data_IF_212544840982
#
_entry.id   IF_212544840982
#
_cell.length_a   1.000
_cell.length_b   1.000
_cell.length_c   1.000
_cell.angle_alpha   90.00
_cell.angle_beta   90.00
_cell.angle_gamma   90.00
#
_symmetry.space_group_name_H-M   'P 1'
#
loop_
_entity.id
_entity.type
_entity.pdbx_description
1 polymer ?
#
# COMPACT_ATOMS: atom_id res chain seq x y z
N UNK A 1 22.25 17.99 -12.15
CA UNK A 1 22.30 16.91 -11.46
C UNK A 1 23.08 16.58 -10.16
N UNK A 2 21.77 16.43 -9.32
CA UNK A 2 21.79 16.03 -7.38
C UNK A 2 22.42 14.85 -7.29
N UNK A 3 23.69 15.02 -6.66
CA UNK A 3 24.48 13.57 -6.38
C UNK A 3 24.05 12.72 -5.55
N UNK A 4 22.99 11.63 -5.82
CA UNK A 4 22.68 10.75 -5.09
C UNK A 4 23.44 9.42 -6.19
N UNK A 5 23.61 8.24 -5.55
CA UNK A 5 24.26 7.20 -6.61
C UNK A 5 23.46 6.46 -6.90
N UNK A 6 23.44 7.06 -8.66
CA UNK A 6 22.37 6.47 -9.71
C UNK A 6 22.38 5.08 -9.52
N UNK A 7 22.10 4.20 -9.19
CA UNK A 7 21.95 2.83 -8.65
C UNK A 7 20.41 2.66 -8.66
N UNK A 8 19.64 2.18 -9.67
CA UNK A 8 17.99 1.62 -9.73
C UNK A 8 17.94 0.76 -8.49
N UNK A 9 18.52 0.00 -7.59
CA UNK A 9 18.52 -0.92 -6.53
C UNK A 9 19.38 -0.52 -5.45
N UNK A 10 18.22 0.23 -4.19
CA UNK A 10 19.26 0.15 -2.75
C UNK A 10 19.17 -0.32 -2.06
N UNK A 11 19.94 -0.45 -1.33
CA UNK A 11 19.68 -1.08 0.18
C UNK A 11 19.01 -0.23 1.61
N UNK A 12 18.76 -1.28 2.79
CA UNK A 12 18.20 -0.36 3.70
C UNK A 12 19.51 0.00 4.34
N UNK A 13 19.46 1.20 5.17
CA UNK A 13 20.41 2.40 5.63
C UNK A 13 21.01 3.09 4.75
N UNK A 14 21.12 2.67 3.25
CA UNK A 14 21.39 3.43 2.22
C UNK A 14 20.99 5.21 1.97
N UNK A 15 21.98 6.06 1.89
CA UNK A 15 21.78 7.43 1.80
C UNK A 15 21.41 7.97 0.13
N UNK A 16 20.02 8.34 0.10
CA UNK A 16 19.50 7.98 -1.38
C UNK A 16 19.75 9.90 -1.23
N UNK A 17 19.55 10.90 -1.23
CA UNK A 17 19.51 12.24 -1.51
C UNK A 17 19.53 13.32 0.16
N UNK A 18 19.33 14.29 0.08
CA UNK A 18 19.10 15.48 1.32
C UNK A 18 17.50 15.81 0.76
N UNK A 19 17.28 15.61 2.36
CA UNK A 19 15.38 16.12 2.53
C UNK A 19 15.36 17.38 2.14
N UNK A 20 15.03 18.15 1.31
CA UNK A 20 15.02 19.95 0.72
C UNK A 20 13.42 19.72 0.45
N UNK A 21 13.06 20.62 0.46
CA UNK A 21 11.68 21.03 0.44
C UNK A 21 11.22 20.65 -1.23
N UNK A 22 11.77 20.74 -2.05
CA UNK A 22 11.69 20.04 -3.39
C UNK A 22 11.85 18.39 -3.11
N UNK A 23 12.70 17.31 -1.86
CA UNK A 23 12.57 16.27 -2.06
C UNK A 23 12.28 15.86 -0.97
N UNK A 24 10.73 14.81 -0.85
CA UNK A 24 10.56 14.11 0.01
C UNK A 24 10.72 13.05 0.54
N UNK A 25 10.46 12.55 1.47
CA UNK A 25 10.54 10.91 1.71
C UNK A 25 9.27 10.38 1.49
N UNK A 26 9.21 9.13 0.58
CA UNK A 26 8.02 8.50 0.35
C UNK A 26 7.88 6.96 0.97
N UNK A 27 7.29 6.31 0.46
CA UNK A 27 7.26 4.75 0.53
C UNK A 27 8.73 4.10 0.74
N UNK A 28 8.58 3.41 1.61
CA UNK A 28 9.67 2.74 1.97
C UNK A 28 11.18 3.52 2.24
N UNK A 29 11.01 4.88 2.98
CA UNK A 29 12.13 6.15 2.61
C UNK A 29 11.78 6.52 4.38
N UNK A 30 13.02 6.48 4.81
CA UNK A 30 12.82 7.71 6.02
C UNK A 30 14.03 8.82 5.67
N UNK A 31 13.45 10.01 6.94
CA UNK A 31 14.37 10.88 6.96
C UNK A 31 15.12 10.86 8.19
N UNK A 32 16.65 11.20 8.17
CA UNK A 32 17.42 11.49 9.64
C UNK A 32 18.31 12.42 9.69
N UNK A 33 18.44 13.27 10.30
CA UNK A 33 19.10 14.36 10.00
C UNK A 33 19.52 15.25 8.82
N UNK A 34 17.87 15.43 7.79
CA UNK A 34 18.14 16.24 6.94
C UNK A 34 18.65 15.85 5.94
N UNK A 35 18.95 14.21 5.73
CA UNK A 35 18.73 13.52 4.77
C UNK A 35 18.10 12.15 4.71
N UNK A 36 17.33 11.88 3.39
CA UNK A 36 16.83 10.83 2.75
C UNK A 36 17.34 9.55 2.95
N UNK A 37 17.08 8.37 3.72
CA UNK A 37 17.86 6.91 3.95
C UNK A 37 16.50 6.08 3.52
N UNK A 38 16.94 4.98 2.64
CA UNK A 38 16.27 3.87 2.31
C UNK A 38 16.12 3.11 3.65
N UNK A 39 14.86 2.86 3.63
CA UNK A 39 14.11 1.96 4.87
C UNK A 39 14.23 0.49 4.44
N UNK A 40 14.40 -0.03 2.90
CA UNK A 40 13.46 -1.06 2.44
C UNK A 40 15.22 -1.19 1.61
N UNK A 41 15.25 -2.80 1.11
CA UNK A 41 16.10 -3.03 -0.01
C UNK A 41 14.86 -2.94 -1.16
N UNK A 42 15.14 -2.52 -2.27
CA UNK A 42 14.36 -2.09 -3.41
C UNK A 42 14.65 -1.31 -4.77
N UNK A 43 14.07 -1.45 -5.72
CA UNK A 43 13.78 -0.53 -6.26
C UNK A 43 13.59 1.37 -6.34
N UNK A 44 14.44 2.07 -6.17
CA UNK A 44 14.30 3.89 -6.34
C UNK A 44 13.23 4.49 -7.14
N UNK A 45 12.05 4.52 -7.25
CA UNK A 45 11.39 5.34 -7.51
C UNK A 45 11.35 7.32 -7.39
N UNK A 46 11.45 7.78 -8.37
CA UNK A 46 11.07 9.29 -7.93
C UNK A 46 10.01 9.77 -8.71
N UNK A 47 8.81 9.91 -8.38
CA UNK A 47 7.45 10.52 -8.38
C UNK A 47 7.62 12.27 -8.49
N UNK A 48 7.72 12.59 -9.71
CA UNK A 48 8.32 14.51 -9.89
C UNK A 48 6.68 14.73 -10.06
N UNK A 49 5.89 15.34 -9.03
CA UNK A 49 4.70 16.01 -8.93
C UNK A 49 5.22 17.72 -8.75
N UNK A 50 4.72 18.62 -10.19
CA UNK A 50 4.56 19.59 -9.96
C UNK A 50 5.57 20.99 -9.55
N UNK A 51 6.50 20.50 -8.69
CA UNK A 51 7.56 20.97 -8.22
C UNK A 51 8.10 19.83 -6.99
N UNK A 52 7.83 19.23 -6.42
CA UNK A 52 7.88 18.24 -5.42
C UNK A 52 8.73 16.55 -5.69
N UNK A 53 9.48 16.46 -5.36
CA UNK A 53 9.98 14.80 -5.71
C UNK A 53 9.63 14.13 -4.98
N UNK A 54 8.90 12.75 -4.98
CA UNK A 54 8.77 12.12 -4.04
C UNK A 54 9.93 11.12 -3.96
N UNK A 55 10.30 10.80 -3.16
CA UNK A 55 11.49 9.49 -3.42
C UNK A 55 10.84 8.38 -2.75
N UNK A 56 10.00 7.10 -3.43
CA UNK A 56 9.60 5.61 -3.20
C UNK A 56 10.99 4.71 -3.49
N UNK A 57 10.83 3.50 -2.21
CA UNK A 57 11.89 2.36 -2.49
C UNK A 57 10.89 1.43 -2.56
N UNK A 58 10.18 0.63 -3.54
CA UNK A 58 9.45 -0.06 -4.07
C UNK A 58 10.24 -1.83 -3.56
N UNK A 59 10.00 -2.82 -3.49
CA UNK A 59 9.93 -4.35 -3.77
C UNK A 59 9.44 -4.25 -4.79
N UNK A 60 10.41 -5.00 -5.57
CA UNK A 60 9.98 -5.19 -6.67
C UNK A 60 9.22 -6.96 -6.77
N UNK A 61 8.01 -6.66 -6.43
CA UNK A 61 6.97 -7.95 -6.30
C UNK A 61 5.88 -7.39 -6.34
N UNK A 62 5.12 -6.76 -5.37
CA UNK A 62 3.85 -6.93 -4.76
C UNK A 62 3.46 -5.11 -4.51
N UNK A 63 1.59 -4.91 -5.84
CA UNK A 63 1.48 -3.89 -5.00
C UNK A 63 0.22 -3.87 -4.38
N UNK A 64 0.62 -4.41 -2.57
CA UNK A 64 -0.15 -4.64 -2.07
C UNK A 64 -0.87 -3.55 -1.70
N UNK A 65 -1.71 -3.11 -2.08
CA UNK A 65 -3.33 -2.25 -2.01
C UNK A 65 -3.48 -2.20 -0.35
N UNK A 66 -3.44 -1.41 0.37
CA UNK A 66 -3.94 -1.41 1.66
C UNK A 66 -6.24 -1.49 1.48
N UNK A 67 -6.98 -1.83 1.70
CA UNK A 67 -8.16 -1.43 1.30
C UNK A 67 -8.54 -0.72 2.44
N UNK A 68 -9.05 0.88 2.39
CA UNK A 68 -9.75 1.68 2.52
C UNK A 68 -11.19 2.03 2.82
N UNK A 69 -12.11 2.71 3.96
CA UNK A 69 -13.12 3.01 3.73
C UNK A 69 -13.53 2.91 2.65
N UNK A 70 -14.57 2.69 2.11
CA UNK A 70 -15.27 2.74 0.85
C UNK A 70 -14.62 1.78 -0.02
N UNK A 71 -13.54 1.30 -0.40
CA UNK A 71 -12.95 0.44 -1.07
C UNK A 71 -14.27 -0.64 -1.72
N UNK A 72 -14.27 -0.54 -3.07
CA UNK A 72 -14.79 -2.43 -3.17
C UNK A 72 -13.80 -3.58 -3.68
N UNK A 73 -14.05 -4.44 -2.90
CA UNK A 73 -13.59 -5.63 -2.99
C UNK A 73 -13.85 -7.12 -3.60
N UNK A 74 -13.32 -7.40 -3.67
CA UNK A 74 -13.52 -8.82 -4.33
C UNK A 74 -12.96 -9.91 -3.64
N UNK A 75 -13.69 -10.76 -3.23
CA UNK A 75 -13.69 -11.95 -2.26
C UNK A 75 -14.01 -13.27 -2.19
N UNK A 76 -13.81 -14.12 -1.65
CA UNK A 76 -14.37 -15.84 -1.97
C UNK A 76 -14.65 -15.90 -0.53
N UNK A 77 -15.85 -16.85 -0.16
CA UNK A 77 -16.82 -16.64 0.77
C UNK A 77 -16.04 -17.95 1.21
N UNK A 78 -15.58 -18.23 2.58
CA UNK A 78 -14.44 -18.99 2.95
C UNK A 78 -15.71 -20.11 4.02
N UNK A 79 -16.72 -19.45 4.78
CA UNK A 79 -17.47 -19.86 5.23
C UNK A 79 -18.73 -19.30 5.91
N UNK A 80 -19.90 -19.43 5.79
CA UNK A 80 -21.07 -19.35 5.93
C UNK A 80 -21.26 -19.42 7.99
N UNK A 81 -21.42 -18.82 8.90
CA UNK A 81 -22.08 -18.53 9.99
C UNK A 81 -23.47 -17.96 10.19
N UNK A 82 -24.44 -17.95 10.90
CA UNK A 82 -25.59 -17.58 11.52
C UNK A 82 -25.64 -15.90 11.28
N UNK A 83 -24.66 -15.53 11.96
CA UNK A 83 -24.29 -13.92 12.57
C UNK A 83 -23.74 -13.46 11.40
N UNK A 84 -22.56 -14.21 10.87
CA UNK A 84 -21.29 -13.38 9.43
C UNK A 84 -20.93 -14.78 8.73
N UNK A 85 -20.26 -13.92 7.63
CA UNK A 85 -19.57 -14.73 6.88
C UNK A 85 -17.90 -14.29 6.73
N UNK A 86 -17.15 -15.39 6.90
CA UNK A 86 -15.92 -15.69 6.78
C UNK A 86 -15.53 -15.03 5.42
N UNK A 87 -14.88 -14.13 5.08
CA UNK A 87 -14.55 -14.07 3.20
C UNK A 87 -12.61 -13.67 3.66
N UNK A 88 -12.25 -14.10 2.42
CA UNK A 88 -10.97 -13.98 2.06
C UNK A 88 -10.62 -13.03 0.65
N UNK A 89 -10.27 -11.55 1.05
CA UNK A 89 -10.38 -10.47 -0.09
C UNK A 89 -9.24 -11.12 -0.60
N UNK A 90 -9.65 -11.30 -2.14
CA UNK A 90 -8.30 -11.67 -3.18
C UNK A 90 -8.13 -10.14 -4.29
N UNK A 91 -9.30 -8.87 -4.27
CA UNK A 91 -8.56 -7.91 -4.93
C UNK A 91 -9.57 -7.11 -3.61
N UNK A 92 -8.85 -5.23 -4.71
CA UNK A 92 -9.20 -4.46 -4.62
C UNK A 92 -9.34 -3.73 -5.38
N UNK A 93 -10.30 -2.90 -5.52
CA UNK A 93 -10.38 -2.66 -7.17
C UNK A 93 -10.23 -3.65 -8.02
N UNK A 94 -9.47 -2.90 -8.94
CA UNK A 94 -8.86 -3.65 -10.24
C UNK A 94 -7.36 -4.55 -9.55
N UNK A 95 -7.08 -4.10 -8.70
CA UNK A 95 -5.56 -4.15 -7.80
C UNK A 95 -5.93 -5.89 -7.23
N UNK A 96 -5.29 -7.03 -7.78
CA UNK A 96 -5.30 -8.40 -7.27
C UNK A 96 -4.10 -8.32 -6.57
N UNK A 97 -4.37 -9.10 -5.02
CA UNK A 97 -3.84 -8.96 -3.94
C UNK A 97 -3.04 -10.13 -4.27
N UNK A 98 -1.61 -10.24 -3.94
CA UNK A 98 -0.71 -11.59 -3.53
C UNK A 98 -1.26 -11.83 -1.92
N UNK A 99 -1.46 -11.60 -1.36
CA UNK A 99 -1.69 -12.01 -0.01
C UNK A 99 -3.20 -11.49 0.39
N UNK A 100 -3.59 -12.64 0.25
CA UNK A 100 -5.49 -12.33 0.37
C UNK A 100 -5.27 -11.89 1.90
N UNK A 101 -6.48 -10.52 2.36
CA UNK A 101 -6.71 -10.46 3.84
C UNK A 101 -8.22 -11.47 4.60
N UNK A 102 -7.90 -11.10 5.37
CA UNK A 102 -9.23 -11.95 5.73
C UNK A 102 -10.53 -10.26 6.44
N UNK A 103 -11.51 -10.91 5.84
CA UNK A 103 -12.80 -10.15 6.05
C UNK A 103 -14.10 -10.76 6.75
N UNK A 104 -14.91 -10.13 7.61
CA UNK A 104 -16.12 -10.47 8.02
C UNK A 104 -17.04 -9.95 7.95
N UNK A 105 -18.00 -10.70 7.02
CA UNK A 105 -19.33 -9.88 6.93
C UNK A 105 -20.72 -10.35 7.27
N UNK A 106 -21.07 -8.83 8.14
CA UNK A 106 -21.89 -9.43 9.13
C UNK A 106 -23.65 -9.55 8.57
N UNK A 107 -24.34 -10.21 8.94
CA UNK A 107 -25.60 -10.62 8.47
C UNK A 107 -26.46 -8.99 8.10
N UNK A 108 -26.42 -8.25 9.53
CA UNK A 108 -26.86 -6.88 9.40
C UNK A 108 -26.44 -6.41 8.41
N UNK A 109 -24.96 -6.36 7.47
CA UNK A 109 -24.79 -5.89 6.35
C UNK A 109 -24.77 -6.34 5.05
N UNK A 110 -25.49 -7.65 5.09
CA UNK A 110 -25.61 -8.01 3.85
C UNK A 110 -26.57 -7.28 2.70
N UNK A 111 -27.84 -6.66 3.51
CA UNK A 111 -28.68 -5.89 2.27
C UNK A 111 -28.78 -4.43 2.57
N UNK A 112 -29.59 -3.35 1.61
CA UNK A 112 -29.26 -2.21 2.16
C UNK A 112 -30.64 -1.84 2.62
N UNK A 113 -31.24 -2.64 2.42
CA UNK A 113 -32.89 -2.62 2.39
C UNK A 113 -33.45 -4.04 2.93
N UNK A 114 -34.35 -3.94 4.03
CA UNK A 114 -35.15 -5.46 4.83
C UNK A 114 -33.92 -6.44 5.54
N UNK A 115 -33.25 -5.47 6.16
CA UNK A 115 -32.19 -6.18 7.56
C UNK A 115 -32.85 -7.12 8.51
N UNK A 116 -34.02 -6.84 8.68
CA UNK A 116 -34.64 -7.79 9.64
C UNK A 116 -35.82 -8.86 8.93
N UNK A 117 -36.11 -9.36 8.09
CA UNK A 117 -36.61 -10.35 7.55
C UNK A 117 -35.86 -11.62 7.51
N UNK A 118 -36.48 -12.68 8.25
CA UNK A 118 -35.96 -14.10 8.16
C UNK A 118 -35.90 -14.76 6.83
#
# INVERSE_FOLDING_TARGET
MPEGNGHLLCVPGERLCESNETFIGGEGTYTLNGYIFASVAGKVEQDVRDKITLIKVSRGGETSVMPEVGSIITGRVLSVNQLQANISILAVGENMLHTPFQGTLKKVNVRQHEIDRW
#
